data_IF_922816454204
#
_entry.id   IF_922816454204
#
_cell.length_a   1.000
_cell.length_b   1.000
_cell.length_c   1.000
_cell.angle_alpha   90.00
_cell.angle_beta   90.00
_cell.angle_gamma   90.00
#
_symmetry.space_group_name_H-M   'P 1'
#
loop_
_entity.id
_entity.type
_entity.pdbx_description
1 polymer ?
#
# COMPACT_ATOMS: atom_id res chain seq x y z
N UNK A 1 29.60 2.18 -21.99
CA UNK A 1 29.35 2.92 -20.60
C UNK A 1 27.99 3.10 -20.53
N UNK A 2 26.88 2.16 -20.34
CA UNK A 2 25.50 2.27 -19.87
C UNK A 2 25.10 2.91 -18.91
N UNK A 3 25.06 4.59 -19.20
CA UNK A 3 24.50 5.31 -17.65
C UNK A 3 23.59 5.12 -16.96
N UNK A 4 23.98 3.95 -15.53
CA UNK A 4 22.73 4.19 -14.91
C UNK A 4 22.09 5.30 -14.54
N UNK A 5 20.35 4.90 -15.05
CA UNK A 5 19.64 5.81 -14.40
C UNK A 5 18.93 5.51 -13.30
N UNK A 6 19.32 6.73 -12.39
CA UNK A 6 19.36 6.30 -11.17
C UNK A 6 17.49 6.50 -10.87
N UNK A 7 16.54 6.07 -11.56
CA UNK A 7 15.08 6.41 -11.11
C UNK A 7 14.75 7.63 -11.82
N UNK A 8 13.33 7.84 -10.98
CA UNK A 8 12.58 9.31 -11.68
C UNK A 8 13.06 10.14 -10.82
N UNK A 9 13.10 11.74 -11.84
CA UNK A 9 13.54 12.67 -11.29
C UNK A 9 12.49 13.27 -10.11
N UNK A 10 13.61 13.93 -9.09
CA UNK A 10 12.84 14.86 -8.22
C UNK A 10 12.68 16.12 -8.69
N UNK A 11 11.41 16.68 -8.55
CA UNK A 11 10.37 17.98 -8.44
C UNK A 11 10.40 18.44 -6.62
N UNK A 12 10.97 19.64 -6.96
CA UNK A 12 10.94 20.38 -5.51
C UNK A 12 9.49 21.41 -5.74
N UNK A 13 9.55 21.72 -7.05
CA UNK A 13 8.30 22.74 -6.81
C UNK A 13 6.96 22.29 -7.11
N UNK A 14 6.66 21.34 -7.88
CA UNK A 14 5.22 20.80 -8.11
C UNK A 14 4.35 21.66 -8.38
N UNK A 15 3.27 22.28 -7.49
CA UNK A 15 2.30 23.24 -7.86
C UNK A 15 3.05 24.93 -7.37
N UNK A 16 3.82 24.93 -6.67
CA UNK A 16 4.03 26.08 -5.94
C UNK A 16 3.06 26.77 -4.75
N UNK A 17 3.02 27.95 -5.05
CA UNK A 17 1.80 28.61 -4.32
C UNK A 17 0.62 28.67 -5.28
N UNK A 18 0.45 28.14 -6.42
CA UNK A 18 -0.97 28.04 -7.14
C UNK A 18 -1.38 26.87 -7.61
N UNK A 19 -1.92 25.88 -6.56
CA UNK A 19 -2.56 24.88 -6.59
C UNK A 19 -3.76 24.73 -7.82
N UNK A 20 -4.08 23.84 -7.93
CA UNK A 20 -5.20 23.83 -9.56
C UNK A 20 -5.95 23.62 -8.24
N UNK A 21 -7.61 24.22 -8.68
CA UNK A 21 -8.56 24.12 -8.30
C UNK A 21 -9.32 22.64 -8.43
N UNK A 22 -9.02 22.08 -7.66
CA UNK A 22 -9.33 20.46 -7.93
C UNK A 22 -11.26 20.17 -8.15
N UNK A 23 -11.82 20.83 -7.92
CA UNK A 23 -13.56 20.81 -8.56
C UNK A 23 -13.93 19.49 -8.13
N UNK A 24 -13.78 19.58 -7.07
CA UNK A 24 -14.40 18.01 -6.07
C UNK A 24 -16.24 17.57 -6.69
N UNK A 25 -16.48 16.54 -6.87
CA UNK A 25 -18.01 16.05 -6.96
C UNK A 25 -19.47 16.97 -5.74
N UNK A 26 -20.23 17.25 -6.66
CA UNK A 26 -21.04 17.85 -5.56
C UNK A 26 -20.52 19.06 -4.89
N UNK A 27 -19.56 19.95 -5.54
CA UNK A 27 -18.57 21.08 -5.06
C UNK A 27 -18.51 20.88 -3.40
N UNK A 28 -17.99 19.18 -3.39
CA UNK A 28 -17.03 19.15 -2.43
C UNK A 28 -15.76 20.01 -1.55
N UNK A 29 -15.70 20.36 -0.86
CA UNK A 29 -14.42 21.08 -0.19
C UNK A 29 -13.08 20.29 0.27
N UNK A 30 -13.75 18.74 0.39
CA UNK A 30 -12.21 17.86 0.71
C UNK A 30 -13.16 16.55 0.15
N UNK A 31 -12.02 15.88 -0.53
CA UNK A 31 -12.41 14.47 -0.72
C UNK A 31 -11.39 13.50 0.27
N UNK A 32 -11.82 12.56 0.68
CA UNK A 32 -11.46 11.64 1.50
C UNK A 32 -11.40 10.07 1.23
N UNK A 33 -9.67 9.61 1.02
CA UNK A 33 -9.72 8.23 0.50
C UNK A 33 -9.23 7.71 2.10
N UNK A 34 -10.70 6.58 2.72
CA UNK A 34 -9.86 5.77 3.19
C UNK A 34 -9.04 4.48 2.78
N UNK A 35 -7.88 4.18 2.76
CA UNK A 35 -6.84 2.95 2.74
C UNK A 35 -6.98 1.71 4.33
N UNK A 36 -7.62 0.78 3.60
CA UNK A 36 -7.50 -0.52 4.98
C UNK A 36 -6.36 -0.97 3.93
N UNK A 37 -5.17 -1.05 4.89
CA UNK A 37 -3.83 -2.05 4.27
C UNK A 37 -3.57 -3.28 4.40
N UNK A 38 -4.52 -4.36 3.97
CA UNK A 38 -4.35 -6.27 4.06
C UNK A 38 -3.16 -6.71 3.53
N UNK A 39 -2.05 -6.77 4.84
CA UNK A 39 -0.84 -7.25 4.81
C UNK A 39 -0.29 -8.70 5.49
N UNK A 40 -1.11 -8.89 6.71
CA UNK A 40 -1.28 -9.90 7.58
C UNK A 40 -1.18 -11.28 6.41
N UNK A 41 -0.11 -12.00 6.57
CA UNK A 41 0.28 -13.00 5.93
C UNK A 41 1.05 -13.36 4.99
N UNK A 42 1.21 -11.81 4.47
CA UNK A 42 2.37 -11.59 3.35
C UNK A 42 3.66 -10.76 3.94
N UNK A 43 3.54 -10.17 5.13
CA UNK A 43 5.22 -9.88 5.78
C UNK A 43 6.38 -10.83 5.84
N UNK A 44 7.16 -10.17 6.26
CA UNK A 44 8.57 -11.21 6.21
C UNK A 44 8.73 -12.31 7.17
N UNK A 45 8.69 -13.44 6.77
CA UNK A 45 8.73 -14.81 7.51
C UNK A 45 9.80 -15.74 6.45
N UNK A 46 10.41 -16.64 7.87
CA UNK A 46 11.08 -17.72 7.58
C UNK A 46 10.41 -18.98 6.76
N UNK A 47 9.14 -18.82 6.94
CA UNK A 47 8.09 -19.68 6.25
C UNK A 47 7.82 -19.31 4.78
N UNK A 48 8.23 -18.01 4.55
CA UNK A 48 8.21 -17.76 3.17
C UNK A 48 9.53 -18.29 2.41
N UNK A 49 10.32 -18.45 2.83
CA UNK A 49 11.80 -18.32 2.46
C UNK A 49 12.39 -17.07 2.65
N UNK A 50 11.85 -15.44 3.46
CA UNK A 50 13.01 -15.05 3.99
C UNK A 50 13.98 -15.11 4.99
N UNK A 51 15.30 -14.77 4.96
CA UNK A 51 16.23 -15.04 5.85
C UNK A 51 15.80 -14.43 7.49
N UNK A 52 14.73 -13.77 7.54
CA UNK A 52 14.84 -13.45 8.99
C UNK A 52 13.27 -12.90 9.18
N UNK A 53 12.65 -12.94 10.27
CA UNK A 53 11.58 -12.41 11.04
C UNK A 53 11.28 -10.70 10.84
N UNK A 54 10.17 -10.45 10.43
CA UNK A 54 9.49 -8.82 10.50
C UNK A 54 9.31 -8.53 11.42
N UNK A 55 10.18 -7.04 11.59
CA UNK A 55 10.31 -5.94 12.90
C UNK A 55 9.46 -4.65 12.34
N UNK A 56 8.70 -4.38 11.59
CA UNK A 56 7.66 -3.08 11.41
C UNK A 56 6.36 -3.44 11.23
N UNK A 57 5.83 -2.07 12.01
CA UNK A 57 4.18 -2.17 12.09
C UNK A 57 3.58 -3.04 13.04
N UNK A 58 4.02 -3.06 14.40
CA UNK A 58 3.55 -4.45 15.31
C UNK A 58 3.43 -3.16 16.72
N UNK A 59 2.59 -4.12 17.81
CA UNK A 59 3.29 -3.70 19.03
C UNK A 59 3.69 -3.89 19.54
N UNK A 60 5.04 -5.00 19.52
CA UNK A 60 6.14 -4.87 19.76
C UNK A 60 7.30 -4.90 19.01
N UNK A 61 8.25 -3.76 19.96
CA UNK A 61 9.60 -3.41 18.89
C UNK A 61 10.68 -4.89 19.66
N UNK A 62 11.30 -5.29 18.35
CA UNK A 62 12.22 -6.59 18.82
C UNK A 62 13.31 -5.99 17.04
N UNK A 63 14.27 -6.61 17.77
CA UNK A 63 15.26 -7.14 16.91
C UNK A 63 14.91 -8.14 15.60
N UNK A 64 15.30 -7.93 14.22
CA UNK A 64 15.02 -9.39 13.55
C UNK A 64 15.38 -10.76 13.82
N UNK A 65 14.76 -11.60 13.79
CA UNK A 65 15.47 -12.72 14.48
C UNK A 65 16.03 -13.32 12.89
N UNK A 66 17.59 -13.83 12.61
CA UNK A 66 17.57 -13.93 11.78
C UNK A 66 17.71 -15.73 11.56
N UNK A 67 17.64 -16.12 10.25
CA UNK A 67 17.54 -17.56 10.35
C UNK A 67 16.40 -18.50 11.53
N UNK A 68 15.24 -17.64 12.03
CA UNK A 68 14.54 -17.92 13.31
C UNK A 68 13.07 -17.37 13.05
N UNK A 69 12.08 -17.52 14.05
CA UNK A 69 10.84 -16.50 14.06
C UNK A 69 10.78 -15.88 15.66
N UNK A 70 9.98 -14.68 15.00
CA UNK A 70 9.53 -13.96 16.21
C UNK A 70 7.92 -14.12 16.53
N UNK A 71 7.76 -15.13 17.44
CA UNK A 71 5.97 -15.30 17.60
C UNK A 71 5.48 -14.18 17.65
N UNK A 72 6.27 -13.08 18.94
CA UNK A 72 5.52 -12.16 19.27
C UNK A 72 5.25 -11.68 17.84
N UNK A 73 5.71 -11.11 17.30
CA UNK A 73 5.53 -10.72 15.59
C UNK A 73 4.65 -11.17 15.23
N UNK A 74 4.59 -12.82 14.73
CA UNK A 74 3.64 -13.51 14.18
C UNK A 74 2.25 -13.26 14.92
N UNK A 75 2.05 -13.18 15.87
CA UNK A 75 0.83 -13.47 16.67
C UNK A 75 0.26 -12.08 16.67
N UNK A 76 1.22 -11.01 16.63
CA UNK A 76 0.40 -9.52 16.97
C UNK A 76 -0.20 -9.40 14.92
N UNK A 77 0.44 -10.11 13.66
CA UNK A 77 -0.11 -10.37 12.54
C UNK A 77 -1.68 -11.00 12.83
N UNK A 78 -1.21 -12.02 13.25
CA UNK A 78 -2.19 -12.93 13.51
C UNK A 78 -3.93 -12.38 13.97
N UNK A 79 -3.58 -11.40 14.51
CA UNK A 79 -4.58 -10.77 15.53
C UNK A 79 -5.39 -9.80 14.51
N UNK A 80 -4.75 -9.24 13.81
CA UNK A 80 -5.06 -8.44 11.89
C UNK A 80 -5.88 -9.21 11.59
N UNK A 81 -5.55 -10.09 10.91
CA UNK A 81 -6.18 -11.42 10.22
C UNK A 81 -7.31 -11.44 10.91
N UNK A 82 -7.49 -11.95 12.16
CA UNK A 82 -8.57 -12.98 12.81
C UNK A 82 -9.64 -12.04 13.08
N UNK A 83 -9.05 -10.50 13.92
CA UNK A 83 -10.08 -9.80 14.69
C UNK A 83 -10.24 -8.47 14.14
N UNK A 84 -8.96 -7.91 14.13
CA UNK A 84 -8.63 -6.34 13.59
C UNK A 84 -9.87 -5.96 12.14
N UNK A 85 -9.20 -7.24 11.20
CA UNK A 85 -10.29 -6.58 10.32
C UNK A 85 -11.22 -6.66 10.29
N UNK A 86 -12.09 -7.80 10.67
CA UNK A 86 -13.79 -7.79 10.78
C UNK A 86 -14.50 -6.63 11.79
N UNK A 87 -13.22 -5.93 12.47
CA UNK A 87 -13.75 -4.97 13.67
C UNK A 87 -13.97 -3.94 12.66
N UNK A 88 -12.87 -3.68 11.37
CA UNK A 88 -12.76 -2.60 10.74
C UNK A 88 -14.01 -2.24 9.96
N UNK A 89 -14.25 -3.42 9.51
CA UNK A 89 -15.63 -3.36 8.24
C UNK A 89 -16.36 -3.71 8.86
N UNK A 90 -16.76 -3.81 9.74
CA UNK A 90 -18.21 -3.23 10.65
C UNK A 90 -17.94 -2.20 11.18
N UNK A 91 -16.93 -1.43 11.92
CA UNK A 91 -17.26 0.19 11.95
C UNK A 91 -17.37 0.88 10.67
N UNK A 92 -17.11 0.46 9.21
CA UNK A 92 -17.52 1.62 8.29
C UNK A 92 -18.41 0.51 7.47
N UNK A 93 -19.14 -0.49 7.48
CA UNK A 93 -20.39 -0.79 7.38
C UNK A 93 -21.86 0.09 7.67
N UNK A 94 -21.01 -0.12 9.18
CA UNK A 94 -22.47 0.50 9.79
C UNK A 94 -22.97 2.31 9.86
N UNK A 95 -21.34 2.31 9.29
CA UNK A 95 -21.72 4.06 8.52
C UNK A 95 -22.02 4.15 7.41
N UNK A 96 -22.34 3.07 6.41
CA UNK A 96 -22.43 3.25 5.56
C UNK A 96 -20.91 3.71 4.49
N UNK A 97 -19.66 3.45 4.88
CA UNK A 97 -18.24 4.25 4.76
C UNK A 97 -17.95 2.81 3.62
N UNK A 98 -17.57 3.32 2.69
CA UNK A 98 -16.61 2.61 1.96
C UNK A 98 -15.21 2.99 1.66
N UNK A 99 -13.93 2.38 1.34
CA UNK A 99 -12.37 2.57 1.55
C UNK A 99 -11.97 1.43 0.20
N UNK A 100 -10.44 1.65 -0.15
CA UNK A 100 -9.83 0.92 -0.59
C UNK A 100 -8.84 0.30 0.27
N UNK A 101 -8.84 -0.89 -0.41
CA UNK A 101 -8.40 -1.97 0.32
C UNK A 101 -6.71 -1.88 -0.40
N UNK A 102 -5.59 -1.77 -0.01
CA UNK A 102 -4.25 -2.08 -0.34
C UNK A 102 -4.05 -3.67 -0.10
N UNK A 103 -4.11 -4.68 -1.19
CA UNK A 103 -4.24 -5.71 -0.91
C UNK A 103 -2.64 -6.66 -0.95
N UNK A 104 -1.63 -6.90 0.49
CA UNK A 104 -0.78 -7.59 -0.32
C UNK A 104 -1.40 -8.96 -0.89
N UNK A 105 -0.70 -9.56 -2.17
CA UNK A 105 -1.42 -10.57 -2.91
C UNK A 105 -1.02 -11.94 -1.75
N UNK A 106 0.08 -12.43 -1.06
CA UNK A 106 0.00 -13.34 -0.17
C UNK A 106 -0.54 -13.43 0.86
N UNK A 107 -0.88 -12.14 1.39
CA UNK A 107 -1.62 -12.28 2.35
C UNK A 107 -3.51 -12.71 2.18
N UNK A 108 -3.34 -12.29 1.26
CA UNK A 108 -4.85 -12.34 0.23
C UNK A 108 -5.38 -13.93 0.10
N UNK A 109 -3.79 -14.96 -0.58
CA UNK A 109 -4.15 -16.18 -0.60
C UNK A 109 -4.80 -16.99 0.78
N UNK A 110 -3.89 -16.35 1.69
CA UNK A 110 -4.23 -16.99 3.38
C UNK A 110 -5.40 -16.71 3.68
N UNK A 111 -5.80 -16.09 3.50
CA UNK A 111 -7.61 -15.19 4.07
C UNK A 111 -8.73 -15.12 2.88
N UNK A 112 -9.47 -15.86 2.00
CA UNK A 112 -9.92 -15.56 1.15
C UNK A 112 -11.62 -15.43 1.66
N UNK A 113 -12.10 -15.53 2.75
CA UNK A 113 -13.42 -15.34 3.58
C UNK A 113 -13.33 -13.81 3.88
N UNK A 114 -11.99 -13.08 4.02
CA UNK A 114 -11.85 -11.40 4.62
C UNK A 114 -12.14 -10.69 3.46
N UNK A 115 -11.51 -11.37 2.41
CA UNK A 115 -11.20 -10.55 0.79
C UNK A 115 -13.21 -10.70 0.16
N UNK A 116 -13.65 -11.55 0.48
CA UNK A 116 -15.18 -11.80 -0.01
C UNK A 116 -15.83 -10.64 0.51
N UNK A 117 -15.84 -10.44 2.07
CA UNK A 117 -16.79 -9.65 2.44
C UNK A 117 -16.13 -8.26 2.46
N UNK A 118 -14.97 -7.76 2.24
CA UNK A 118 -14.98 -6.56 1.76
C UNK A 118 -15.43 -6.14 0.62
N UNK A 119 -15.22 -7.38 -0.49
CA UNK A 119 -15.43 -7.19 -1.83
C UNK A 119 -17.44 -6.87 -1.90
N UNK A 120 -17.56 -8.14 -0.66
CA UNK A 120 -19.29 -7.62 -0.55
C UNK A 120 -19.74 -6.78 0.48
N UNK A 121 -19.05 -5.89 0.36
CA UNK A 121 -19.48 -4.61 1.49
C UNK A 121 -19.21 -3.06 0.54
N UNK A 122 -18.90 -3.93 -0.73
CA UNK A 122 -18.39 -2.47 -1.87
C UNK A 122 -16.81 -1.83 -1.85
N UNK A 123 -16.32 -2.35 -0.74
CA UNK A 123 -14.75 -1.63 -0.76
C UNK A 123 -13.78 -2.36 -2.63
N UNK A 124 -13.15 -1.68 -3.02
CA UNK A 124 -12.33 -1.46 -4.28
C UNK A 124 -10.77 -1.95 -3.47
N UNK A 125 -10.40 -2.84 -4.31
CA UNK A 125 -9.23 -3.94 -4.43
C UNK A 125 -8.09 -3.18 -4.58
N UNK A 126 -7.22 -2.85 -4.43
CA UNK A 126 -5.45 -2.29 -4.78
C UNK A 126 -4.42 -2.63 -4.93
N UNK A 127 -4.24 -3.25 -6.04
CA UNK A 127 -2.82 -4.11 -5.79
C UNK A 127 -1.52 -3.39 -4.74
N UNK A 128 -1.29 -4.19 -3.16
CA UNK A 128 0.05 -3.37 -2.51
C UNK A 128 1.18 -4.95 -2.92
N UNK A 129 1.78 -5.09 -3.98
CA UNK A 129 2.82 -5.89 -4.21
C UNK A 129 2.25 -7.60 -4.16
N UNK A 130 2.65 -8.04 -4.26
CA UNK A 130 2.71 -9.32 -4.07
C UNK A 130 3.01 -10.00 -2.08
N UNK A 131 4.01 -9.27 -1.61
CA UNK A 131 4.61 -9.57 -0.28
C UNK A 131 4.55 -8.37 -0.05
N UNK A 132 5.05 -8.29 1.30
CA UNK A 132 4.80 -6.88 2.01
C UNK A 132 6.50 -6.99 2.54
N UNK A 133 7.25 -7.07 1.55
CA UNK A 133 9.06 -6.39 1.83
C UNK A 133 9.50 -5.37 0.84
N UNK A 134 10.98 -5.73 1.37
CA UNK A 134 11.11 -3.85 0.26
C UNK A 134 11.45 -4.54 -1.14
N UNK A 135 11.29 -3.53 -2.07
CA UNK A 135 11.33 -4.45 -3.76
C UNK A 135 12.60 -3.85 -3.74
N UNK A 136 13.58 -3.35 -3.31
CA UNK A 136 14.76 -2.80 -3.42
C UNK A 136 16.02 -4.06 -3.61
N UNK A 137 15.08 -5.40 -2.79
CA UNK A 137 16.00 -6.42 -2.28
C UNK A 137 15.90 -7.31 -3.19
N UNK A 138 15.16 -7.04 -4.33
CA UNK A 138 14.80 -7.98 -5.43
C UNK A 138 15.43 -8.00 -6.59
N UNK A 139 15.45 -8.95 -7.39
CA UNK A 139 15.87 -8.52 -8.64
C UNK A 139 14.80 -8.26 -9.62
N UNK A 140 14.76 -7.60 -10.56
CA UNK A 140 13.86 -6.85 -11.67
C UNK A 140 13.20 -8.14 -12.08
N UNK A 141 13.26 -9.76 -12.11
CA UNK A 141 12.94 -10.29 -12.41
C UNK A 141 11.98 -11.15 -11.48
N UNK A 142 12.16 -10.70 -10.34
CA UNK A 142 11.29 -11.26 -9.16
C UNK A 142 10.72 -10.44 -8.93
N UNK A 143 10.93 -8.43 -9.02
CA UNK A 143 9.53 -7.75 -9.13
C UNK A 143 8.20 -7.77 -9.85
N UNK A 144 9.11 -7.78 -11.20
CA UNK A 144 8.31 -8.24 -12.18
C UNK A 144 7.14 -9.25 -11.91
N UNK A 145 7.59 -10.23 -11.59
CA UNK A 145 7.15 -11.65 -11.48
C UNK A 145 5.63 -11.26 -10.43
N UNK A 146 6.38 -10.48 -9.15
CA UNK A 146 5.04 -9.96 -8.28
C UNK A 146 4.46 -9.20 -8.10
N UNK A 147 4.54 -8.00 -9.30
CA UNK A 147 4.09 -6.81 -9.25
C UNK A 147 2.61 -7.92 -10.74
N UNK A 148 3.00 -8.48 -11.50
CA UNK A 148 2.03 -9.52 -12.60
C UNK A 148 1.06 -10.22 -11.88
N UNK A 149 1.98 -10.99 -10.56
CA UNK A 149 1.02 -12.05 -9.77
C UNK A 149 0.22 -11.42 -8.90
N UNK A 150 0.47 -9.92 -8.04
CA UNK A 150 -0.50 -9.09 -7.53
C UNK A 150 -1.67 -8.99 -8.33
N UNK A 151 -1.22 -8.20 -9.39
CA UNK A 151 -2.28 -7.67 -10.41
C UNK A 151 -3.19 -8.60 -10.97
N UNK A 152 -2.75 -10.42 -11.48
CA UNK A 152 -3.61 -11.06 -11.43
C UNK A 152 -4.45 -11.82 -10.74
N UNK A 153 -4.60 -11.33 -9.10
CA UNK A 153 -5.13 -12.47 -8.13
C UNK A 153 -6.10 -10.86 -8.32
N UNK A 154 -6.01 -9.64 -8.32
CA UNK A 154 -7.12 -8.68 -8.14
C UNK A 154 -8.09 -9.04 -9.09
N UNK A 155 -7.56 -9.19 -10.64
CA UNK A 155 -8.37 -9.52 -11.72
C UNK A 155 -8.87 -10.67 -11.49
N UNK A 156 -8.51 -11.65 -10.88
CA UNK A 156 -9.45 -12.55 -10.76
C UNK A 156 -10.43 -12.85 -9.55
N UNK A 157 -10.37 -11.40 -8.58
CA UNK A 157 -11.23 -11.61 -7.39
C UNK A 157 -11.97 -10.72 -7.68
N UNK A 158 -12.10 -10.01 -8.99
CA UNK A 158 -12.98 -8.82 -8.56
C UNK A 158 -13.85 -8.77 -10.29
N UNK A 159 -12.90 -9.33 -11.20
CA UNK A 159 -13.30 -9.51 -12.69
C UNK A 159 -12.97 -8.19 -13.26
N UNK A 160 -12.40 -7.70 -12.60
CA UNK A 160 -11.28 -5.63 -13.39
C UNK A 160 -10.10 -5.89 -13.12
N UNK A 161 -9.36 -5.68 -13.88
CA UNK A 161 -8.16 -5.18 -14.25
C UNK A 161 -7.75 -3.79 -13.53
N UNK A 162 -6.92 -3.96 -12.35
CA UNK A 162 -6.74 -2.89 -11.23
C UNK A 162 -6.52 -1.79 -12.15
N UNK A 163 -6.74 -0.43 -11.99
CA UNK A 163 -6.46 1.08 -12.34
C UNK A 163 -5.12 1.75 -11.40
N UNK A 164 -4.75 1.29 -10.52
CA UNK A 164 -3.90 1.91 -9.26
C UNK A 164 -2.90 1.05 -9.06
N UNK A 165 -1.57 1.26 -8.78
CA UNK A 165 -0.60 0.12 -7.73
C UNK A 165 0.30 1.06 -6.53
N UNK A 166 0.49 0.48 -5.48
CA UNK A 166 0.75 0.77 -4.48
C UNK A 166 2.46 -0.51 -3.84
N UNK A 167 3.10 0.30 -4.04
CA UNK A 167 4.46 -0.91 -2.98
C UNK A 167 4.52 -0.45 -1.97
N UNK A 168 4.24 0.66 -1.38
CA UNK A 168 4.72 0.75 -0.16
C UNK A 168 6.57 1.45 0.01
N UNK A 169 7.26 0.11 -0.24
CA UNK A 169 8.32 0.34 -0.50
C UNK A 169 8.86 -0.09 -1.83
N UNK A 170 8.54 0.50 -3.09
CA UNK A 170 8.99 0.66 -3.96
C UNK A 170 10.48 0.64 -4.22
N UNK A 171 10.88 0.02 -5.22
CA UNK A 171 12.40 0.11 -6.22
C UNK A 171 12.33 0.91 -7.22
N UNK A 172 13.19 1.39 -7.66
CA UNK A 172 13.64 2.52 -8.84
C UNK A 172 12.70 1.80 -9.96
N UNK A 173 12.68 0.82 -10.29
CA UNK A 173 12.00 0.03 -11.04
C UNK A 173 10.67 -0.12 -10.79
N UNK A 174 9.53 -0.10 -9.85
CA UNK A 174 8.84 -0.52 -9.58
C UNK A 174 7.44 0.08 -10.81
N UNK A 175 7.49 1.40 -10.81
CA UNK A 175 6.87 2.35 -11.62
C UNK A 175 6.99 1.66 -12.88
N UNK A 176 7.99 1.76 -13.81
CA UNK A 176 8.43 1.18 -15.05
C UNK A 176 7.50 -0.13 -15.45
N UNK A 177 7.94 -1.27 -14.05
CA UNK A 177 7.33 -2.52 -14.47
C UNK A 177 5.97 -2.63 -14.17
N UNK A 178 5.26 -1.86 -13.80
CA UNK A 178 3.98 -1.42 -13.73
C UNK A 178 3.03 -0.94 -14.58
N UNK A 179 4.35 -0.16 -15.60
CA UNK A 179 3.96 0.61 -16.75
C UNK A 179 3.60 -0.25 -17.68
N UNK A 180 4.11 -1.46 -17.51
CA UNK A 180 4.35 -2.89 -18.48
C UNK A 180 3.09 -3.55 -18.81
N UNK A 181 2.25 -3.11 -17.71
CA UNK A 181 0.78 -3.27 -17.93
C UNK A 181 -0.44 -2.67 -18.42
N UNK A 182 -0.89 -3.32 -19.20
CA UNK A 182 -2.55 -2.30 -19.92
C UNK A 182 -2.92 -1.98 -18.10
N UNK A 183 -3.75 -0.58 -18.99
CA UNK A 183 -5.26 0.04 -18.13
C UNK A 183 -4.38 0.85 -16.25
N UNK A 184 -3.03 0.88 -16.33
CA UNK A 184 -2.64 1.47 -15.02
C UNK A 184 -3.15 3.17 -15.35
N UNK A 185 -3.91 3.76 -14.63
CA UNK A 185 -4.01 5.33 -14.55
C UNK A 185 -3.07 5.82 -13.35
N UNK A 186 -3.09 4.99 -12.21
CA UNK A 186 -2.30 5.95 -11.42
C UNK A 186 -1.49 4.97 -10.41
N UNK A 187 -0.64 5.91 -9.49
CA UNK A 187 0.03 5.31 -8.34
C UNK A 187 -0.08 6.34 -7.42
N UNK A 188 0.37 5.17 -6.11
CA UNK A 188 0.44 6.04 -4.82
C UNK A 188 1.36 5.81 -4.06
N UNK A 189 2.42 5.42 -4.84
CA UNK A 189 4.00 5.40 -4.35
C UNK A 189 5.02 6.82 -3.92
N UNK A 190 4.07 7.53 -3.84
CA UNK A 190 4.29 9.10 -3.18
C UNK A 190 4.02 10.02 -2.40
N UNK A 191 4.63 10.54 -1.53
CA UNK A 191 4.27 11.71 -0.44
C UNK A 191 4.35 13.00 -0.32
N UNK A 192 3.91 13.61 -1.53
CA UNK A 192 4.97 14.77 -1.79
C UNK A 192 3.77 16.08 -2.36
N UNK A 193 2.64 15.95 -2.24
CA UNK A 193 1.86 17.12 -2.54
C UNK A 193 0.29 16.93 -1.48
N UNK A 194 -0.84 17.26 -1.76
CA UNK A 194 -1.90 17.09 -0.96
C UNK A 194 -3.17 16.74 -2.62
N UNK A 195 -2.89 17.43 -3.55
CA UNK A 195 -3.60 17.11 -4.99
C UNK A 195 -2.70 15.86 -5.96
N UNK A 196 -3.55 14.83 -6.58
CA UNK A 196 -3.24 14.60 -7.89
C UNK A 196 -2.39 15.20 -8.65
N UNK A 197 -1.33 14.97 -8.99
CA UNK A 197 -0.81 15.54 -9.90
C UNK A 197 0.11 14.56 -11.64
N UNK A 198 -0.01 14.76 -12.67
CA UNK A 198 0.51 14.08 -13.74
C UNK A 198 2.27 14.03 -13.56
N UNK A 199 2.37 12.55 -13.94
CA UNK A 199 4.03 12.14 -13.55
C UNK A 199 4.85 12.69 -14.54
N UNK A 200 5.91 13.62 -14.07
CA UNK A 200 6.54 14.54 -15.21
C UNK A 200 7.65 13.54 -15.69
N UNK A 201 7.71 12.18 -15.53
CA UNK A 201 9.07 10.96 -16.36
C UNK A 201 7.44 10.08 -17.15
N UNK A 202 6.45 9.86 -16.77
CA UNK A 202 5.79 8.75 -17.09
C UNK A 202 4.55 9.42 -17.49
N UNK A 203 4.35 10.34 -18.80
CA UNK A 203 3.29 11.08 -19.17
C UNK A 203 2.31 9.88 -19.02
N UNK A 204 0.48 10.53 -18.60
CA UNK A 204 -0.31 9.99 -18.91
C UNK A 204 -0.49 8.89 -17.59
N UNK A 205 0.59 8.81 -16.44
CA UNK A 205 0.26 8.18 -15.18
C UNK A 205 -0.03 9.54 -14.28
N UNK A 206 -0.97 9.14 -13.48
CA UNK A 206 -1.47 10.28 -12.63
C UNK A 206 -0.90 9.54 -11.25
N UNK A 207 -0.11 10.71 -10.39
CA UNK A 207 0.39 10.54 -8.85
C UNK A 207 -0.68 10.89 -8.23
N UNK A 208 -0.92 9.93 -7.24
CA UNK A 208 -2.00 10.04 -6.33
C UNK A 208 -1.60 9.91 -4.87
N UNK A 209 -0.88 11.19 -4.34
CA UNK A 209 -0.37 11.20 -3.12
C UNK A 209 -1.03 10.12 -1.59
N UNK A 210 -0.08 9.46 -1.00
CA UNK A 210 -0.83 8.70 0.21
C UNK A 210 -0.52 9.53 1.21
N UNK A 211 -0.68 9.15 2.50
CA UNK A 211 -0.01 9.61 3.95
C UNK A 211 0.97 8.88 4.72
N UNK A 212 1.82 8.80 5.39
CA UNK A 212 2.26 8.40 6.22
C UNK A 212 2.38 9.13 7.75
N UNK A 213 1.82 10.13 7.77
CA UNK A 213 1.14 10.60 9.28
C UNK A 213 0.09 11.12 9.70
N UNK A 214 -0.86 10.75 8.58
CA UNK A 214 -2.03 10.28 8.96
C UNK A 214 -2.30 9.25 8.65
N UNK A 215 -1.52 8.20 9.44
CA UNK A 215 -1.67 6.66 9.02
C UNK A 215 -1.46 5.84 10.33
N UNK A 216 -2.25 5.00 10.55
CA UNK A 216 -2.53 4.39 12.31
C UNK A 216 -0.76 3.82 12.36
N UNK A 217 -0.29 3.44 11.12
CA UNK A 217 1.63 3.12 11.66
C UNK A 217 2.12 3.76 12.60
N UNK A 218 2.07 5.28 12.33
CA UNK A 218 2.22 5.86 13.73
C UNK A 218 2.26 5.23 14.88
N UNK A 219 1.21 4.48 15.45
CA UNK A 219 1.05 4.12 16.41
C UNK A 219 2.17 2.82 17.16
N UNK A 220 2.60 2.19 15.75
CA UNK A 220 3.70 1.59 16.10
C UNK A 220 5.28 2.12 16.15
N UNK A 221 5.36 2.92 14.78
CA UNK A 221 6.63 3.51 14.09
C UNK A 221 6.91 4.64 15.57
N UNK A 222 8.68 4.45 16.18
CA UNK A 222 9.58 5.10 16.49
C UNK A 222 9.28 6.86 16.88
N UNK A 223 8.19 5.93 18.36
CA UNK A 223 7.92 7.17 19.51
C UNK A 223 6.96 7.77 19.33
N UNK A 224 5.89 7.27 18.24
CA UNK A 224 4.30 8.08 18.35
C UNK A 224 3.59 9.16 18.09
N UNK A 225 4.34 9.81 17.21
CA UNK A 225 4.01 11.32 17.16
C UNK A 225 2.96 11.33 16.14
N UNK A 226 2.17 12.30 16.12
CA UNK A 226 0.50 12.16 14.98
C UNK A 226 -0.53 11.07 15.20
N UNK A 227 -0.14 10.47 16.80
CA UNK A 227 -1.59 9.70 16.99
C UNK A 227 -2.63 10.13 17.62
N UNK A 228 -2.14 11.47 18.55
CA UNK A 228 -3.59 12.18 18.54
C UNK A 228 -3.97 13.54 17.40
N UNK A 229 -5.22 13.92 17.43
CA UNK A 229 -5.63 14.93 16.72
C UNK A 229 -4.96 16.08 16.82
N UNK A 230 -4.92 16.40 17.96
CA UNK A 230 -4.16 17.64 18.83
C UNK A 230 -2.65 17.75 18.26
N UNK A 231 -1.93 16.74 18.29
CA UNK A 231 -0.35 17.13 17.25
C UNK A 231 -0.43 17.58 16.10
N UNK A 232 -1.65 17.73 15.04
CA UNK A 232 -1.59 18.45 13.94
C UNK A 232 -2.01 19.94 14.07
N UNK A 233 -1.91 20.48 15.09
CA UNK A 233 -2.13 22.03 15.46
C UNK A 233 -1.71 22.50 16.57
#
# INVERSE_FOLDING_TARGET
>A
MTTKSFGQSRDFIGYADDPPFADWPGGARIAVNFCLNYEEGGERSILEGDGQSETRISDVTVDAKIDGRELNIEHSYEYGARVGYWRILRAFTDRGMKGTVNLVGRAGEHNPLALKALIEAGFDLHPHGWRWIDYSTLTIEQERAYIAKSIAQIEALTGEKPLGYYAGLPSVNTIPLVLEHENFLYTSDVYNDDLPYWSPDHPGLLMVPYSLDTNDSRFARDGGGYVLGEEFF
#
